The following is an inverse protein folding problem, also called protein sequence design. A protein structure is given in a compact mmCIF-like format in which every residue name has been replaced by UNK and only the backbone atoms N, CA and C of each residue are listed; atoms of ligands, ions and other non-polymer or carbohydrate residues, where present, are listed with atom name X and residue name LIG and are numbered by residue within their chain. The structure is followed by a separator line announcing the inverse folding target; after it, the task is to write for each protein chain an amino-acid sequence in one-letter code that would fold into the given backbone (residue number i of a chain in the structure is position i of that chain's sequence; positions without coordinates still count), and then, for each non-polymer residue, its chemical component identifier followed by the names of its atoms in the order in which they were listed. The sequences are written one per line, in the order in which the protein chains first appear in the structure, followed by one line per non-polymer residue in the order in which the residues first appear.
data_IF_182593257180
#
_entry.id   IF_182593257180
#
_cell.length_a   1.000
_cell.length_b   1.000
_cell.length_c   1.000
_cell.angle_alpha   90.00
_cell.angle_beta   90.00
_cell.angle_gamma   90.00
#
_symmetry.space_group_name_H-M   'P 1'
#
loop_
_entity.id
_entity.type
_entity.pdbx_description
1 polymer ?
#
# COMPACT_ATOMS: atom_id res chain seq x y z
N UNK A 1 8.51 -68.88 9.74
CA UNK A 1 7.29 -67.85 8.79
C UNK A 1 8.18 -66.43 9.11
N UNK A 2 8.35 -66.15 7.81
CA UNK A 2 8.89 -64.67 7.80
C UNK A 2 8.73 -63.36 7.67
N UNK A 3 9.51 -62.83 8.46
CA UNK A 3 9.53 -61.41 8.18
C UNK A 3 9.52 -60.88 7.22
N UNK A 4 8.75 -59.68 6.36
CA UNK A 4 9.17 -59.01 5.11
C UNK A 4 8.87 -57.55 6.09
N UNK A 5 10.40 -56.93 5.77
CA UNK A 5 10.56 -55.42 6.08
C UNK A 5 10.74 -54.51 4.68
N UNK A 6 9.29 -53.87 4.77
CA UNK A 6 9.84 -52.45 3.66
C UNK A 6 10.61 -52.04 3.59
N UNK A 7 11.64 -52.35 2.99
CA UNK A 7 12.69 -51.05 3.00
C UNK A 7 12.67 -49.98 1.69
N UNK A 8 12.20 -48.92 2.80
CA UNK A 8 12.16 -47.55 2.09
C UNK A 8 13.51 -46.98 1.74
N UNK A 9 13.96 -47.43 0.34
CA UNK A 9 14.80 -46.81 -0.69
C UNK A 9 14.86 -45.21 -0.23
N UNK A 10 16.06 -44.69 0.58
CA UNK A 10 16.33 -43.47 0.66
C UNK A 10 17.65 -42.99 -0.51
N UNK A 11 16.64 -42.44 -1.69
CA UNK A 11 17.75 -42.31 -2.31
C UNK A 11 18.81 -41.07 -2.27
N UNK A 12 19.97 -41.17 -1.68
CA UNK A 12 20.85 -40.66 -0.74
C UNK A 12 20.90 -39.35 -1.72
N UNK A 13 21.23 -38.05 -1.30
CA UNK A 13 21.62 -36.85 -2.19
C UNK A 13 22.66 -36.58 -3.02
N UNK A 14 23.40 -37.38 -2.46
CA UNK A 14 24.42 -37.31 -3.08
C UNK A 14 24.51 -37.99 -4.93
N UNK A 15 24.09 -38.78 -4.97
CA UNK A 15 23.91 -39.27 -6.64
C UNK A 15 23.49 -37.98 -7.56
N UNK A 16 22.55 -37.50 -7.43
CA UNK A 16 22.15 -36.14 -7.70
C UNK A 16 22.59 -35.23 -7.95
N UNK A 17 23.31 -34.66 -7.42
CA UNK A 17 24.66 -33.75 -7.07
C UNK A 17 25.51 -33.88 -8.01
N UNK A 18 26.00 -35.32 -7.84
CA UNK A 18 27.28 -35.61 -8.92
C UNK A 18 26.65 -36.00 -10.34
N UNK A 19 25.47 -36.08 -10.57
CA UNK A 19 24.63 -35.75 -12.01
C UNK A 19 24.76 -35.09 -12.29
N UNK A 20 24.31 -33.42 -11.60
CA UNK A 20 24.38 -32.40 -12.05
C UNK A 20 25.86 -31.86 -12.60
N UNK A 21 26.77 -32.56 -11.63
CA UNK A 21 28.16 -32.24 -12.08
C UNK A 21 28.86 -32.56 -13.25
N UNK A 22 27.94 -33.58 -13.82
CA UNK A 22 28.88 -34.38 -14.61
C UNK A 22 28.08 -34.10 -16.08
N UNK A 23 26.67 -33.88 -16.07
CA UNK A 23 25.95 -33.16 -16.95
C UNK A 23 26.28 -31.65 -17.34
N UNK A 24 27.00 -31.20 -16.24
CA UNK A 24 27.41 -29.56 -16.23
C UNK A 24 29.09 -29.64 -16.94
N UNK A 25 29.65 -30.78 -16.98
CA UNK A 25 30.58 -30.85 -17.18
C UNK A 25 30.83 -31.24 -18.79
N UNK A 26 29.66 -32.01 -19.09
CA UNK A 26 29.35 -32.34 -20.69
C UNK A 26 29.17 -31.04 -21.14
N UNK A 27 28.03 -30.64 -20.81
CA UNK A 27 27.38 -29.34 -21.55
C UNK A 27 28.57 -28.47 -21.98
N UNK A 28 29.57 -28.00 -20.91
CA UNK A 28 30.26 -26.92 -21.07
C UNK A 28 31.29 -27.76 -22.28
N UNK A 29 31.72 -28.99 -22.17
CA UNK A 29 32.62 -29.77 -23.26
C UNK A 29 31.68 -29.20 -24.58
N UNK A 30 30.80 -29.62 -24.61
CA UNK A 30 29.43 -29.90 -26.32
C UNK A 30 29.52 -28.18 -26.90
N UNK A 31 29.68 -27.15 -25.91
CA UNK A 31 29.10 -25.91 -26.14
C UNK A 31 30.39 -25.66 -27.09
N UNK A 32 31.83 -25.74 -26.53
CA UNK A 32 32.80 -25.29 -27.16
C UNK A 32 33.93 -26.15 -28.02
N UNK A 33 32.70 -27.34 -28.33
CA UNK A 33 33.78 -28.18 -29.86
C UNK A 33 32.58 -28.07 -31.15
N UNK A 34 31.58 -27.59 -31.19
CA UNK A 34 30.26 -27.39 -31.95
C UNK A 34 31.16 -26.39 -33.37
N UNK A 35 31.64 -26.78 -34.39
CA UNK A 35 31.49 -25.95 -35.76
C UNK A 35 30.28 -25.92 -36.55
N UNK A 36 29.48 -26.14 -35.96
CA UNK A 36 27.89 -26.01 -36.55
C UNK A 36 27.01 -25.04 -36.02
N UNK A 37 26.08 -24.54 -36.32
CA UNK A 37 25.51 -23.13 -35.78
C UNK A 37 24.99 -23.55 -33.91
N UNK A 38 25.62 -23.09 -33.30
CA UNK A 38 25.51 -23.16 -31.55
C UNK A 38 23.87 -23.55 -31.64
N UNK A 39 22.57 -22.53 -32.05
CA UNK A 39 21.46 -22.98 -31.89
C UNK A 39 20.93 -24.13 -32.12
N UNK A 40 21.30 -24.99 -33.28
CA UNK A 40 20.61 -26.53 -33.56
C UNK A 40 21.27 -27.34 -32.36
N UNK A 41 22.43 -27.15 -31.59
CA UNK A 41 23.03 -27.94 -30.66
C UNK A 41 22.02 -27.65 -29.01
N UNK A 42 21.60 -26.18 -29.09
CA UNK A 42 21.33 -25.56 -28.00
C UNK A 42 19.42 -26.47 -27.80
N UNK A 43 19.31 -26.64 -29.14
CA UNK A 43 17.62 -27.45 -29.69
C UNK A 43 17.60 -28.64 -29.08
N UNK A 44 19.12 -29.51 -29.74
CA UNK A 44 19.25 -30.62 -29.51
C UNK A 44 19.69 -31.18 -27.90
N UNK A 45 20.01 -30.87 -27.15
CA UNK A 45 20.62 -30.32 -25.61
C UNK A 45 18.95 -30.42 -25.08
N UNK A 46 18.57 -28.91 -25.20
CA UNK A 46 16.94 -29.06 -24.72
C UNK A 46 16.06 -30.35 -25.25
N UNK A 47 16.19 -31.06 -26.06
CA UNK A 47 15.79 -32.14 -26.61
C UNK A 47 15.95 -33.39 -25.31
N UNK A 48 17.39 -33.26 -24.91
CA UNK A 48 17.70 -34.80 -23.77
C UNK A 48 17.59 -34.45 -22.70
N UNK A 49 17.46 -32.59 -21.91
CA UNK A 49 17.62 -32.53 -20.72
C UNK A 49 16.40 -31.64 -20.28
N UNK A 50 15.56 -31.87 -20.66
CA UNK A 50 14.63 -30.81 -20.85
C UNK A 50 14.57 -30.12 -19.15
N UNK A 51 15.29 -30.51 -17.55
CA UNK A 51 15.45 -29.63 -16.59
C UNK A 51 16.17 -29.02 -16.36
N UNK A 52 17.11 -29.06 -17.09
CA UNK A 52 18.56 -28.54 -17.57
C UNK A 52 18.59 -27.12 -17.61
N UNK A 53 18.23 -26.20 -16.58
CA UNK A 53 17.91 -24.63 -16.60
C UNK A 53 19.45 -24.02 -17.07
N UNK A 54 20.18 -24.82 -16.59
CA UNK A 54 21.89 -24.12 -18.02
C UNK A 54 21.52 -23.52 -19.04
N UNK A 55 20.90 -24.63 -19.87
CA UNK A 55 20.71 -24.43 -21.64
C UNK A 55 19.87 -23.22 -21.73
N UNK A 56 18.26 -23.24 -21.27
CA UNK A 56 17.56 -21.82 -21.05
C UNK A 56 18.31 -20.80 -20.97
N UNK A 57 19.32 -20.74 -19.68
CA UNK A 57 20.10 -19.71 -18.90
C UNK A 57 21.26 -19.00 -20.46
N UNK A 58 21.74 -20.24 -21.23
CA UNK A 58 22.49 -20.04 -21.89
C UNK A 58 21.78 -19.15 -23.25
N UNK A 59 20.86 -19.64 -23.53
CA UNK A 59 19.78 -19.07 -24.67
C UNK A 59 19.40 -17.60 -24.56
N UNK A 60 18.85 -17.43 -22.91
CA UNK A 60 18.91 -16.17 -22.63
C UNK A 60 19.49 -15.06 -22.60
N UNK A 61 20.94 -15.57 -22.69
CA UNK A 61 22.62 -14.73 -22.49
C UNK A 61 22.61 -14.39 -23.78
N UNK A 62 22.41 -15.21 -25.09
CA UNK A 62 22.80 -15.19 -26.15
C UNK A 62 21.72 -14.22 -26.57
N UNK A 63 20.49 -14.37 -26.48
CA UNK A 63 19.46 -13.37 -26.79
C UNK A 63 19.63 -11.95 -26.26
N UNK A 64 20.16 -11.89 -25.03
CA UNK A 64 20.77 -10.86 -24.41
C UNK A 64 21.40 -10.20 -25.15
N UNK A 65 22.87 -10.63 -25.60
CA UNK A 65 23.98 -10.04 -26.86
C UNK A 65 23.37 -9.37 -27.92
N UNK A 66 22.42 -10.34 -28.57
CA UNK A 66 21.58 -9.91 -29.70
C UNK A 66 20.46 -9.07 -29.38
N UNK A 67 20.56 -8.41 -28.31
CA UNK A 67 19.44 -7.50 -27.98
C UNK A 67 17.77 -7.91 -28.81
N UNK A 68 17.49 -9.15 -28.98
CA UNK A 68 16.44 -9.65 -29.53
C UNK A 68 15.37 -9.73 -27.90
N UNK A 69 14.26 -8.80 -28.27
CA UNK A 69 13.43 -8.35 -26.73
C UNK A 69 12.57 -9.61 -27.05
N UNK A 70 12.30 -9.85 -28.00
CA UNK A 70 11.10 -11.16 -27.97
C UNK A 70 11.43 -12.50 -27.76
N UNK A 71 12.62 -13.10 -28.03
CA UNK A 71 13.43 -14.19 -27.34
C UNK A 71 13.98 -13.95 -25.83
N UNK A 72 14.59 -12.61 -25.64
CA UNK A 72 14.54 -12.63 -24.01
C UNK A 72 12.98 -12.85 -23.09
N UNK A 73 12.29 -12.24 -23.21
CA UNK A 73 10.96 -12.19 -22.90
C UNK A 73 10.77 -13.67 -22.63
N UNK A 74 10.88 -14.38 -23.79
CA UNK A 74 10.83 -15.93 -23.91
C UNK A 74 11.03 -16.46 -23.14
N UNK A 75 12.66 -16.42 -23.21
CA UNK A 75 13.56 -17.19 -21.95
C UNK A 75 13.47 -17.07 -21.16
N UNK A 76 13.35 -15.49 -20.58
CA UNK A 76 13.12 -15.40 -19.18
C UNK A 76 11.92 -15.45 -18.35
N UNK A 77 10.83 -15.46 -19.20
CA UNK A 77 9.82 -16.41 -18.61
C UNK A 77 9.73 -17.51 -18.07
N UNK A 78 10.30 -18.94 -19.15
CA UNK A 78 11.21 -19.82 -18.97
C UNK A 78 11.72 -20.14 -17.43
N UNK A 79 12.79 -19.22 -17.53
CA UNK A 79 13.46 -19.93 -16.21
C UNK A 79 12.86 -18.60 -15.26
N UNK A 80 11.91 -17.86 -14.99
CA UNK A 80 11.03 -17.45 -13.84
C UNK A 80 10.32 -18.21 -13.34
N UNK A 81 9.41 -19.31 -14.82
CA UNK A 81 8.92 -20.42 -14.57
C UNK A 81 8.96 -21.76 -13.79
N UNK A 82 10.30 -21.98 -14.23
CA UNK A 82 10.97 -23.30 -13.84
C UNK A 82 12.12 -23.34 -12.58
N UNK A 83 12.97 -22.21 -13.10
CA UNK A 83 13.66 -22.06 -11.86
C UNK A 83 14.07 -21.06 -11.53
N UNK A 84 13.71 -19.66 -10.62
CA UNK A 84 13.49 -18.91 -10.31
C UNK A 84 14.86 -18.45 -9.65
N UNK A 85 15.62 -19.71 -9.17
CA UNK A 85 17.20 -19.36 -8.57
C UNK A 85 17.91 -19.19 -9.57
N UNK A 86 17.83 -19.13 -10.31
CA UNK A 86 19.07 -18.99 -11.44
C UNK A 86 18.94 -17.40 -12.11
N UNK A 87 17.54 -17.05 -12.25
CA UNK A 87 17.64 -15.49 -12.24
C UNK A 87 17.63 -14.73 -11.02
N UNK A 88 18.17 -14.59 -10.12
CA UNK A 88 17.72 -14.42 -8.77
C UNK A 88 18.88 -12.53 -9.00
N UNK A 89 19.87 -12.72 -9.32
CA UNK A 89 20.71 -11.88 -10.43
C UNK A 89 19.85 -10.36 -10.93
N UNK A 90 19.00 -11.01 -12.12
CA UNK A 90 18.54 -9.91 -12.42
C UNK A 90 17.00 -9.67 -12.41
N UNK A 91 16.61 -10.76 -11.12
CA UNK A 91 15.32 -10.40 -10.23
C UNK A 91 15.58 -9.21 -9.26
N UNK A 92 16.67 -9.84 -8.70
CA UNK A 92 17.00 -8.18 -7.95
C UNK A 92 17.57 -6.93 -8.99
N UNK A 93 17.99 -7.27 -9.91
CA UNK A 93 18.36 -6.02 -11.03
C UNK A 93 16.79 -5.08 -11.13
N UNK A 94 15.57 -6.19 -11.64
CA UNK A 94 14.74 -5.14 -11.36
C UNK A 94 14.03 -4.74 -10.28
N UNK A 95 14.40 -5.27 -9.22
CA UNK A 95 13.49 -4.62 -8.02
C UNK A 95 14.62 -3.02 -7.90
N UNK A 96 15.87 -2.96 -8.07
CA UNK A 96 16.48 -2.32 -8.27
C UNK A 96 15.64 -1.25 -9.01
N UNK A 97 15.81 -1.28 -10.47
CA UNK A 97 15.49 -0.55 -10.96
C UNK A 97 13.67 0.15 -11.11
N UNK A 98 13.09 -1.03 -9.82
CA UNK A 98 11.51 -0.13 -9.83
C UNK A 98 12.18 0.76 -8.63
N UNK A 99 12.68 0.46 -7.69
CA UNK A 99 12.75 1.67 -6.97
C UNK A 99 13.22 2.70 -7.38
N UNK A 100 14.53 2.66 -8.23
CA UNK A 100 15.09 3.93 -9.06
C UNK A 100 14.18 4.68 -9.56
N UNK A 101 13.09 4.00 -10.35
CA UNK A 101 12.16 4.62 -11.28
C UNK A 101 13.07 4.56 -12.74
N UNK A 102 14.02 3.62 -12.58
CA UNK A 102 14.91 3.80 -13.78
C UNK A 102 14.39 3.30 -14.94
N UNK A 103 14.48 4.01 -16.03
CA UNK A 103 14.31 2.89 -17.93
C UNK A 103 15.29 2.31 -18.35
N UNK A 104 15.20 0.71 -17.26
CA UNK A 104 16.43 0.03 -17.56
C UNK A 104 15.78 -0.92 -18.57
N UNK A 105 16.89 -1.36 -19.06
CA UNK A 105 16.43 -2.40 -20.42
C UNK A 105 15.69 -3.97 -19.64
N UNK A 106 15.97 -3.63 -17.93
CA UNK A 106 15.79 -5.17 -17.50
C UNK A 106 13.99 -5.29 -17.14
N UNK A 107 13.96 -3.95 -16.84
CA UNK A 107 12.43 -3.67 -16.59
C UNK A 107 11.47 -3.20 -17.97
N UNK A 108 12.03 -3.29 -18.70
CA UNK A 108 10.96 -3.20 -19.90
C UNK A 108 11.03 -4.96 -20.40
N UNK A 109 12.09 -5.59 -20.08
CA UNK A 109 11.68 -7.28 -20.49
C UNK A 109 10.97 -7.52 -19.68
N UNK A 110 11.00 -6.70 -18.01
CA UNK A 110 9.55 -7.10 -17.09
C UNK A 110 7.94 -6.75 -17.50
N UNK A 111 8.53 -5.49 -17.83
CA UNK A 111 7.11 -4.80 -18.35
C UNK A 111 6.05 -5.91 -19.62
N UNK A 112 7.12 -6.59 -20.50
CA UNK A 112 6.42 -7.00 -21.60
C UNK A 112 6.38 -9.13 -21.31
N UNK A 113 6.88 -8.76 -19.93
CA UNK A 113 6.06 -10.60 -19.58
C UNK A 113 4.28 -10.80 -19.57
N UNK A 114 4.00 -11.73 -19.70
CA UNK A 114 2.87 -12.03 -19.45
C UNK A 114 2.58 -12.09 -17.70
N UNK A 115 1.51 -11.18 -17.48
CA UNK A 115 1.08 -10.74 -15.68
C UNK A 115 1.34 -12.18 -14.98
N UNK A 116 1.27 -13.50 -15.41
CA UNK A 116 1.01 -14.51 -14.27
C UNK A 116 2.81 -14.93 -14.25
N UNK A 117 3.74 -14.87 -15.23
CA UNK A 117 5.10 -15.09 -15.02
C UNK A 117 5.52 -13.88 -13.86
N UNK A 118 4.93 -12.12 -14.04
CA UNK A 118 5.52 -11.10 -13.25
C UNK A 118 4.70 -11.89 -11.80
N UNK A 119 3.90 -12.13 -11.73
CA UNK A 119 3.67 -12.36 -10.51
C UNK A 119 4.65 -14.04 -9.74
N UNK A 120 4.84 -14.68 -10.55
CA UNK A 120 5.72 -15.37 -10.37
C UNK A 120 7.19 -15.22 -10.13
N UNK A 121 7.72 -13.91 -10.82
CA UNK A 121 9.24 -13.23 -10.41
C UNK A 121 8.69 -12.64 -9.21
N UNK A 122 7.52 -11.44 -8.68
CA UNK A 122 7.26 -11.00 -7.38
C UNK A 122 7.11 -12.24 -6.32
N UNK A 123 6.72 -13.41 -6.49
CA UNK A 123 6.80 -14.55 -5.44
C UNK A 123 8.06 -14.48 -4.89
N UNK A 124 8.98 -15.30 -5.99
CA UNK A 124 10.35 -15.37 -6.00
C UNK A 124 11.23 -14.30 -5.30
N UNK A 125 10.73 -13.19 -5.34
CA UNK A 125 12.19 -12.30 -5.28
C UNK A 125 11.42 -12.00 -3.38
N UNK A 126 9.96 -12.16 -3.42
CA UNK A 126 9.52 -11.76 -1.98
C UNK A 126 9.78 -13.01 -0.83
N UNK A 127 9.74 -14.39 -1.26
CA UNK A 127 10.61 -15.55 -0.63
C UNK A 127 11.78 -15.32 -0.16
N UNK A 128 12.69 -14.77 -0.76
CA UNK A 128 13.85 -14.44 -0.48
C UNK A 128 14.14 -13.17 0.18
N UNK A 129 13.30 -12.30 0.75
CA UNK A 129 13.26 -11.31 1.61
C UNK A 129 14.16 -11.62 2.88
N UNK A 130 14.96 -10.38 3.35
CA UNK A 130 15.55 -11.08 5.06
C UNK A 130 14.42 -10.79 6.03
N UNK A 131 13.21 -9.88 6.25
CA UNK A 131 12.41 -9.51 6.72
C UNK A 131 10.97 -9.51 6.45
N UNK A 132 10.28 -9.50 7.51
CA UNK A 132 8.78 -9.26 7.10
C UNK A 132 8.49 -8.24 6.10
N UNK A 133 9.24 -6.92 7.13
CA UNK A 133 8.88 -5.19 6.36
C UNK A 133 9.84 -5.35 4.93
N UNK A 134 10.35 -5.90 4.62
CA UNK A 134 11.64 -5.92 3.27
C UNK A 134 10.49 -6.90 2.36
N UNK A 135 9.70 -7.86 2.86
CA UNK A 135 8.92 -8.77 1.93
C UNK A 135 7.65 -7.60 1.61
N UNK A 136 6.60 -7.30 2.67
CA UNK A 136 5.93 -6.31 2.28
C UNK A 136 6.07 -4.85 1.37
N UNK A 137 7.47 -4.51 1.57
CA UNK A 137 7.65 -3.35 0.70
C UNK A 137 7.86 -3.89 -0.89
N UNK A 138 8.44 -5.08 -0.96
CA UNK A 138 9.12 -5.46 -2.13
C UNK A 138 7.49 -5.61 -2.80
N UNK A 139 6.60 -6.52 -2.18
CA UNK A 139 5.14 -6.72 -2.71
C UNK A 139 4.41 -5.83 -3.23
N UNK A 140 4.33 -4.71 -2.34
CA UNK A 140 4.30 -3.63 -2.80
C UNK A 140 4.29 -2.77 -4.00
N UNK A 141 5.63 -2.57 -4.32
CA UNK A 141 6.40 -2.24 -5.24
C UNK A 141 5.81 -2.90 -6.78
N UNK A 142 6.21 -4.14 -6.39
CA UNK A 142 5.77 -5.18 -7.37
C UNK A 142 3.97 -5.07 -8.06
N UNK A 143 3.44 -4.48 -7.11
CA UNK A 143 1.99 -4.54 -7.08
C UNK A 143 1.28 -2.62 -7.70
N UNK A 144 2.65 -1.76 -7.54
CA UNK A 144 2.13 -0.63 -7.78
C UNK A 144 2.19 -0.69 -9.45
N UNK A 145 3.47 -1.87 -10.02
CA UNK A 145 3.47 -1.66 -11.96
C UNK A 145 3.16 -2.83 -12.10
N UNK A 146 2.46 -3.63 -11.97
CA UNK A 146 1.88 -4.74 -12.82
C UNK A 146 0.21 -4.56 -12.75
N UNK A 147 -0.32 -5.33 -13.87
CA UNK A 147 -1.52 -5.23 -14.74
C UNK A 147 -2.72 -5.85 -14.06
N UNK A 148 -3.96 -5.16 -14.72
CA UNK A 148 -5.03 -6.23 -13.30
C UNK A 148 -5.00 -7.35 -14.35
N UNK A 149 -5.83 -8.49 -13.72
CA UNK A 149 -6.19 -8.43 -12.57
C UNK A 149 -5.68 -9.70 -11.62
N UNK A 150 -4.15 -9.92 -11.33
CA UNK A 150 -3.57 -10.67 -10.68
C UNK A 150 -2.97 -9.81 -9.51
N UNK A 151 -3.15 -8.65 -9.26
CA UNK A 151 -3.01 -7.78 -8.07
C UNK A 151 -3.76 -7.92 -7.46
N UNK A 152 -5.21 -8.60 -7.59
CA UNK A 152 -6.55 -8.48 -6.88
C UNK A 152 -5.86 -9.53 -5.36
N UNK A 153 -5.48 -10.89 -5.88
CA UNK A 153 -4.96 -11.97 -5.35
C UNK A 153 -4.23 -11.82 -4.31
N UNK A 154 -2.82 -11.08 -5.36
CA UNK A 154 -1.93 -10.68 -4.48
C UNK A 154 -2.22 -9.30 -2.87
N UNK A 155 -3.14 -8.75 -3.37
CA UNK A 155 -3.23 -7.22 -2.74
C UNK A 155 -3.82 -8.04 -1.41
N UNK A 156 -5.02 -8.68 -1.65
CA UNK A 156 -5.31 -8.90 -0.19
C UNK A 156 -4.55 -10.56 0.76
N UNK A 157 -3.40 -10.87 -0.23
CA UNK A 157 -2.41 -11.48 0.55
C UNK A 157 -1.50 -10.72 1.56
N UNK A 158 -1.05 -9.84 0.95
CA UNK A 158 -0.25 -8.10 1.44
C UNK A 158 -1.68 -8.01 2.38
N UNK A 159 -2.76 -7.43 2.17
CA UNK A 159 -3.61 -6.95 3.63
C UNK A 159 -3.36 -7.84 4.70
N UNK A 160 -3.68 -9.43 4.09
CA UNK A 160 -4.00 -9.94 5.44
C UNK A 160 -2.48 -10.28 6.59
N UNK A 161 -1.47 -10.17 5.15
CA UNK A 161 -0.29 -10.11 6.21
C UNK A 161 -0.18 -9.11 6.83
N UNK A 162 -0.18 -8.00 6.36
CA UNK A 162 -0.02 -6.76 6.83
C UNK A 162 -0.73 -6.96 8.42
N UNK A 163 -2.29 -7.00 8.08
CA UNK A 163 -3.04 -7.49 9.53
C UNK A 163 -2.56 -8.44 10.76
N UNK A 164 -2.10 -9.59 10.13
CA UNK A 164 -1.01 -10.03 10.82
C UNK A 164 -0.54 -10.10 11.71
N UNK A 165 0.64 -9.23 11.32
CA UNK A 165 1.74 -8.57 11.00
C UNK A 165 1.68 -7.23 12.27
N UNK A 166 0.45 -6.89 12.42
CA UNK A 166 -0.06 -5.66 13.63
C UNK A 166 -0.36 -6.89 14.82
N UNK A 167 -1.09 -7.79 14.59
CA UNK A 167 -0.97 -8.38 16.04
C UNK A 167 0.02 -9.12 16.61
N UNK A 168 1.08 -8.93 16.08
CA UNK A 168 2.12 -8.82 16.90
C UNK A 168 2.22 -8.37 18.37
N UNK A 169 2.92 -8.94 19.43
CA UNK A 169 2.98 -8.47 20.88
C UNK A 169 3.67 -7.10 21.09
N UNK A 170 4.61 -6.73 20.13
CA UNK A 170 5.60 -6.21 19.88
C UNK A 170 5.57 -4.97 19.47
N UNK A 171 4.23 -4.53 18.68
CA UNK A 171 3.61 -3.40 18.09
C UNK A 171 2.53 -2.69 18.22
N UNK A 172 2.95 -1.71 18.32
CA UNK A 172 1.99 -0.46 19.03
C UNK A 172 0.87 -0.83 18.17
N UNK A 173 -0.86 -1.03 18.61
CA UNK A 173 -1.77 -1.55 18.02
C UNK A 173 -2.18 -0.25 17.05
N UNK A 174 -2.09 1.16 16.98
CA UNK A 174 -2.69 2.06 16.24
C UNK A 174 -1.94 2.71 15.49
N UNK A 175 -0.42 3.38 15.71
CA UNK A 175 0.40 3.90 14.51
C UNK A 175 1.72 3.21 14.49
N UNK A 176 1.55 1.89 13.84
CA UNK A 176 2.77 1.52 13.26
C UNK A 176 3.10 1.54 12.07
N UNK A 177 4.37 0.61 11.72
CA UNK A 177 4.77 0.78 10.05
C UNK A 177 4.24 -0.30 9.23
N UNK A 178 3.37 -1.40 9.35
CA UNK A 178 2.27 -2.03 8.88
C UNK A 178 1.05 -1.56 8.60
N UNK A 179 0.54 -0.34 9.29
CA UNK A 179 -0.61 0.32 9.67
C UNK A 179 -0.67 1.37 8.47
N UNK A 180 1.01 1.96 8.85
CA UNK A 180 0.98 3.09 7.35
C UNK A 180 1.16 2.70 6.25
N UNK A 181 1.65 1.69 6.15
CA UNK A 181 1.61 1.05 4.60
C UNK A 181 0.34 0.63 4.10
N UNK A 182 -0.47 -0.39 5.47
CA UNK A 182 -1.94 -0.63 4.63
C UNK A 182 -2.37 0.98 4.13
N UNK A 183 -2.71 1.68 5.42
CA UNK A 183 -3.65 3.11 4.68
C UNK A 183 -3.19 4.03 3.83
N UNK A 184 -1.86 4.29 4.32
CA UNK A 184 -1.43 5.49 3.23
C UNK A 184 -0.71 4.57 1.94
N UNK A 185 -0.31 3.20 1.51
CA UNK A 185 0.09 2.69 -0.20
C UNK A 185 -0.90 1.93 -0.37
N UNK A 186 -1.39 0.94 0.64
CA UNK A 186 -2.32 0.09 -0.26
C UNK A 186 -2.77 0.12 0.02
N UNK A 187 -4.05 0.71 0.40
CA UNK A 187 -5.53 1.34 0.08
C UNK A 187 -5.71 2.13 -1.15
N UNK A 188 -4.64 2.97 -0.94
CA UNK A 188 -4.81 4.41 -2.32
C UNK A 188 -4.32 3.34 -3.49
N UNK A 189 -3.82 2.51 -3.52
CA UNK A 189 -3.54 1.38 -4.59
C UNK A 189 -4.97 0.94 -4.69
N UNK A 190 -5.23 0.11 -3.98
CA UNK A 190 -6.86 -0.14 -4.04
C UNK A 190 -8.01 0.32 -4.69
N UNK A 191 -7.70 1.85 -4.25
CA UNK A 191 -8.76 2.61 -4.86
C UNK A 191 -8.79 3.35 -6.47
N UNK A 192 -7.15 2.55 -6.90
CA UNK A 192 -7.55 3.49 -8.00
C UNK A 192 -7.72 1.39 -9.20
N UNK A 193 -8.44 0.61 -8.32
CA UNK A 193 -8.88 -0.83 -9.02
C UNK A 193 -10.32 -1.35 -9.25
N UNK A 194 -10.81 -1.20 -10.08
CA UNK A 194 -12.10 -1.18 -10.85
C UNK A 194 -12.77 -1.96 -10.10
N UNK A 195 -12.75 -3.03 -9.12
CA UNK A 195 -13.56 -4.14 -8.04
C UNK A 195 -12.77 -4.52 -7.00
N UNK A 196 -13.13 -3.62 -6.25
CA UNK A 196 -12.87 -3.73 -4.66
C UNK A 196 -14.26 -4.35 -4.04
N UNK A 197 -14.35 -5.20 -2.99
CA UNK A 197 -15.40 -5.44 -2.11
C UNK A 197 -15.32 -4.26 -1.57
N UNK A 198 -17.14 -4.05 -1.21
CA UNK A 198 -17.04 -2.86 -0.70
C UNK A 198 -16.80 -3.42 0.41
N UNK A 199 -17.08 -4.22 1.66
CA UNK A 199 -16.72 -4.47 2.43
C UNK A 199 -15.70 -4.01 3.61
N UNK A 200 -14.52 -4.70 2.35
CA UNK A 200 -13.34 -4.44 2.79
C UNK A 200 -12.96 -3.13 2.56
N UNK A 201 -13.21 -2.19 1.67
CA UNK A 201 -13.06 -0.96 1.28
C UNK A 201 -13.69 0.01 2.56
N UNK A 202 -14.70 -0.26 3.09
CA UNK A 202 -15.34 0.32 4.37
C UNK A 202 -14.54 0.03 5.83
N UNK A 203 -13.94 -1.78 5.69
CA UNK A 203 -13.21 -1.93 6.65
C UNK A 203 -11.57 -1.14 7.20
N UNK A 204 -10.98 -0.87 5.78
CA UNK A 204 -9.65 -0.18 5.50
C UNK A 204 -10.33 1.35 5.49
N UNK A 205 -11.30 1.79 5.30
CA UNK A 205 -11.69 3.41 5.70
C UNK A 205 -11.59 3.33 7.17
N UNK A 206 -12.64 3.17 7.84
CA UNK A 206 -12.28 2.73 9.92
C UNK A 206 -11.13 2.62 10.25
N UNK A 207 -9.92 1.78 9.43
CA UNK A 207 -8.70 1.50 10.04
C UNK A 207 -7.96 2.84 9.81
N UNK A 208 -8.20 3.50 8.31
CA UNK A 208 -7.29 4.51 7.94
C UNK A 208 -7.65 6.11 9.01
N UNK A 209 -9.17 5.92 9.01
CA UNK A 209 -9.75 7.15 9.99
C UNK A 209 -9.14 7.10 11.48
N UNK A 210 -8.94 5.94 12.10
CA UNK A 210 -8.62 5.76 13.22
C UNK A 210 -6.77 5.62 13.64
N UNK A 211 -6.26 5.16 12.50
CA UNK A 211 -5.04 5.48 12.19
C UNK A 211 -4.48 7.30 12.11
N UNK A 212 -4.97 7.78 11.21
CA UNK A 212 -4.75 9.37 11.21
C UNK A 212 -5.27 10.23 12.52
N UNK A 213 -6.44 9.63 13.39
CA UNK A 213 -6.78 10.19 14.46
C UNK A 213 -5.66 9.68 15.39
N UNK A 214 -5.27 8.84 15.44
CA UNK A 214 -4.37 8.29 16.26
C UNK A 214 -3.50 9.58 16.21
N UNK A 215 -2.70 9.39 14.89
CA UNK A 215 -1.73 10.65 14.63
C UNK A 215 -1.77 12.14 14.78
N UNK A 216 -3.11 12.61 14.64
CA UNK A 216 -3.18 13.47 15.18
C UNK A 216 -3.45 14.28 15.95
N UNK A 217 -3.94 13.47 17.14
CA UNK A 217 -4.69 13.77 18.26
C UNK A 217 -4.08 13.31 19.03
N UNK A 218 -3.20 11.98 19.20
CA UNK A 218 -1.85 11.83 20.10
C UNK A 218 -0.68 12.10 20.33
N UNK A 219 -0.10 12.76 21.47
CA UNK A 219 1.10 13.46 21.46
C UNK A 219 2.14 12.40 20.42
N UNK A 220 2.93 12.47 19.87
CA UNK A 220 4.34 11.65 19.20
C UNK A 220 4.63 11.14 20.09
N UNK A 221 5.27 9.27 20.43
CA UNK A 221 5.84 8.46 21.16
C UNK A 221 7.04 8.66 20.12
N UNK A 222 8.53 8.29 21.26
CA UNK A 222 9.75 7.96 20.16
C UNK A 222 9.67 6.71 19.05
N UNK A 223 9.32 5.73 19.26
CA UNK A 223 8.63 4.65 18.58
C UNK A 223 8.11 5.20 17.34
N UNK A 224 7.01 6.35 17.31
CA UNK A 224 6.41 6.69 16.26
C UNK A 224 6.67 7.89 15.94
N UNK A 225 7.54 8.56 16.18
CA UNK A 225 7.82 10.19 15.89
C UNK A 225 8.20 9.87 14.50
N UNK A 226 9.27 8.97 13.94
CA UNK A 226 9.89 8.64 12.45
C UNK A 226 8.48 8.62 11.65
N UNK A 227 7.30 7.96 11.70
CA UNK A 227 5.88 7.51 10.75
C UNK A 227 5.44 8.88 11.07
N UNK A 228 4.97 9.74 12.12
CA UNK A 228 4.57 10.88 12.19
C UNK A 228 5.08 12.36 11.64
N UNK A 229 7.01 12.17 11.05
CA UNK A 229 7.12 13.52 10.95
C UNK A 229 7.50 13.53 9.40
N UNK A 230 7.25 11.01 8.98
CA UNK A 230 7.73 11.14 6.86
C UNK A 230 6.32 11.51 6.70
N UNK A 231 4.86 11.23 7.52
CA UNK A 231 3.26 12.18 6.78
C UNK A 231 3.63 13.53 7.19
N UNK A 232 4.66 13.97 7.65
CA UNK A 232 4.83 15.46 7.31
C UNK A 232 3.26 15.73 8.88
N UNK A 233 3.07 15.44 9.47
CA UNK A 233 1.65 15.16 10.27
C UNK A 233 2.41 16.38 11.83
N UNK A 234 3.98 16.37 11.90
CA UNK A 234 4.53 17.19 13.20
C UNK A 234 4.22 18.33 12.29
N UNK A 235 3.49 19.17 11.09
CA UNK A 235 3.45 20.77 11.00
C UNK A 235 3.38 21.39 12.13
N UNK A 236 3.65 22.46 12.22
CA UNK A 236 2.76 23.16 13.30
C UNK A 236 1.68 23.93 12.90
N UNK A 237 1.10 23.75 11.62
CA UNK A 237 -0.03 23.98 11.60
C UNK A 237 -1.36 23.38 11.36
N UNK A 238 -1.98 22.67 12.14
CA UNK A 238 -3.18 21.83 12.48
C UNK A 238 -3.71 21.48 11.49
N UNK A 239 -3.75 21.88 10.23
CA UNK A 239 -4.66 22.76 9.03
C UNK A 239 -4.06 20.92 8.02
N UNK A 240 -2.76 21.45 7.88
CA UNK A 240 -1.99 20.60 7.50
C UNK A 240 -2.05 19.21 7.56
N UNK A 241 -2.46 18.52 8.83
CA UNK A 241 -2.42 17.49 9.67
C UNK A 241 -3.98 16.72 8.85
N UNK A 242 -4.65 17.06 8.55
CA UNK A 242 -6.41 16.62 8.08
C UNK A 242 -5.86 16.67 6.78
N UNK A 243 -5.17 17.13 5.86
CA UNK A 243 -5.00 16.91 4.39
C UNK A 243 -5.20 15.82 3.76
N UNK A 244 -4.06 14.64 4.21
CA UNK A 244 -3.68 13.53 3.91
C UNK A 244 -5.18 12.97 4.11
N UNK A 245 -5.62 12.27 5.16
CA UNK A 245 -7.18 12.38 5.65
C UNK A 245 -8.19 12.39 4.27
N UNK A 246 -8.36 14.24 4.34
CA UNK A 246 -9.41 14.46 3.40
C UNK A 246 -9.17 13.96 1.85
N UNK A 247 -7.55 13.78 1.38
CA UNK A 247 -7.35 13.77 0.00
C UNK A 247 -8.01 12.38 -0.25
N UNK A 248 -7.66 11.40 0.80
CA UNK A 248 -8.06 10.19 0.98
C UNK A 248 -9.68 9.72 0.83
N UNK A 249 -10.21 10.65 1.58
CA UNK A 249 -11.56 10.89 1.79
C UNK A 249 -12.11 11.22 0.17
N UNK A 250 -11.87 12.20 -0.30
CA UNK A 250 -11.73 12.59 -1.71
C UNK A 250 -11.85 11.44 -2.68
N UNK A 251 -10.05 10.65 -2.34
CA UNK A 251 -10.44 9.73 -3.86
C UNK A 251 -11.48 8.54 -3.43
N UNK A 252 -11.86 8.26 -2.56
CA UNK A 252 -13.32 7.15 -1.88
C UNK A 252 -14.41 7.50 -2.40
N UNK A 253 -14.64 9.01 -2.23
CA UNK A 253 -15.83 9.52 -2.67
C UNK A 253 -16.08 9.59 -4.32
N UNK A 254 -15.08 9.96 -4.82
CA UNK A 254 -14.78 10.17 -6.65
C UNK A 254 -14.81 8.82 -6.94
N UNK A 255 -14.11 8.19 -6.30
CA UNK A 255 -14.49 6.08 -6.77
C UNK A 255 -15.65 5.75 -7.03
N UNK A 256 -16.74 6.10 -5.50
CA UNK A 256 -17.91 5.98 -5.37
C UNK A 256 -19.25 6.63 -6.11
N UNK A 257 -18.79 7.68 -7.06
CA UNK A 257 -19.29 8.36 -7.88
C UNK A 257 -19.74 9.54 -6.93
N UNK A 258 -19.60 9.66 -5.71
CA UNK A 258 -20.59 10.50 -4.77
C UNK A 258 -20.10 12.17 -4.46
N UNK A 259 -21.00 13.02 -5.12
CA UNK A 259 -21.04 14.80 -4.78
C UNK A 259 -20.80 15.41 -3.86
N UNK A 260 -20.18 14.49 -3.24
CA UNK A 260 -20.13 15.20 -1.39
C UNK A 260 -19.16 15.93 -1.54
N UNK A 261 -17.94 15.79 -1.66
CA UNK A 261 -16.71 16.71 -1.58
C UNK A 261 -16.81 17.90 -2.53
N UNK A 262 -17.79 18.07 -3.64
CA UNK A 262 -17.81 19.66 -4.41
C UNK A 262 -18.94 20.22 -3.09
N UNK A 263 -19.47 19.75 -2.27
CA UNK A 263 -19.81 20.81 -0.83
C UNK A 263 -19.37 21.59 -0.35
N UNK A 264 -18.05 20.83 -0.42
CA UNK A 264 -17.02 21.53 0.84
C UNK A 264 -16.20 21.85 0.10
N UNK A 265 -15.62 21.95 -1.38
CA UNK A 265 -15.29 23.28 -2.63
C UNK A 265 -14.81 24.32 -2.00
N UNK A 266 -13.70 24.86 -1.54
CA UNK A 266 -13.74 26.13 -0.95
C UNK A 266 -14.36 27.85 -1.91
N UNK A 267 -15.24 28.74 -1.60
CA UNK A 267 -15.55 28.77 -0.15
C UNK A 267 -17.28 27.67 -0.11
N UNK A 268 -16.44 27.60 0.97
CA UNK A 268 -17.71 26.76 1.88
C UNK A 268 -19.13 27.05 1.90
N UNK A 269 -19.70 26.41 0.92
CA UNK A 269 -21.44 26.63 0.64
C UNK A 269 -22.09 26.11 2.10
N UNK A 270 -21.94 27.47 3.34
CA UNK A 270 -22.75 26.96 4.54
C UNK A 270 -24.11 26.52 4.14
N UNK A 271 -24.58 27.76 3.18
CA UNK A 271 -26.17 26.78 3.51
C UNK A 271 -26.56 25.52 2.77
N UNK A 272 -25.76 25.24 1.51
CA UNK A 272 -25.52 23.76 1.25
C UNK A 272 -25.12 22.27 2.17
N UNK A 273 -24.38 23.29 2.98
CA UNK A 273 -23.57 22.47 4.50
C UNK A 273 -25.15 22.23 5.35
N UNK A 274 -25.79 23.43 5.68
CA UNK A 274 -27.10 23.49 6.67
C UNK A 274 -28.24 22.81 5.85
N UNK A 275 -28.39 22.83 4.67
CA UNK A 275 -29.58 22.23 4.22
C UNK A 275 -29.16 20.25 4.04
N UNK A 276 -27.76 20.11 3.74
CA UNK A 276 -27.40 18.79 4.25
C UNK A 276 -26.94 17.90 5.13
N UNK A 277 -27.05 18.85 6.32
CA UNK A 277 -27.16 18.48 8.21
C UNK A 277 -28.81 17.97 8.38
N UNK A 278 -29.85 19.01 8.02
CA UNK A 278 -31.01 19.51 8.11
C UNK A 278 -31.52 18.21 7.91
N UNK A 279 -31.22 17.38 7.04
CA UNK A 279 -31.53 16.26 5.97
C UNK A 279 -31.00 14.93 6.62
N UNK A 280 -29.41 15.08 6.75
CA UNK A 280 -29.01 13.66 7.88
C UNK A 280 -30.29 13.74 8.67
N UNK A 281 -30.35 14.37 9.53
CA UNK A 281 -30.96 15.23 10.57
C UNK A 281 -32.44 13.96 10.71
N UNK A 282 -33.25 14.27 9.04
CA UNK A 282 -34.30 13.99 8.96
C UNK A 282 -34.77 12.43 8.02
N UNK A 283 -33.58 11.71 7.89
CA UNK A 283 -33.24 10.64 6.91
C UNK A 283 -34.06 10.17 5.60
N UNK A 284 -34.21 11.89 5.12
CA UNK A 284 -34.62 11.73 3.91
C UNK A 284 -33.62 11.93 2.81
N UNK A 285 -34.12 10.47 1.54
CA UNK A 285 -33.08 10.47 0.71
C UNK A 285 -32.39 11.02 -0.49
N UNK A 286 -32.99 12.27 -0.68
CA UNK A 286 -33.03 13.34 -1.86
C UNK A 286 -32.33 14.66 -1.33
N UNK A 287 -31.55 15.22 -2.15
CA UNK A 287 -30.92 16.71 -1.55
C UNK A 287 -31.46 16.93 -3.18
N UNK A 288 -32.59 17.81 -3.34
CA UNK A 288 -32.71 19.22 -3.74
C UNK A 288 -32.31 20.73 -3.76
N UNK A 289 -31.86 20.79 -4.42
CA UNK A 289 -31.88 22.67 -4.84
C UNK A 289 -31.97 23.16 -5.79
N UNK A 290 -33.14 24.14 -5.62
CA UNK A 290 -33.52 25.04 -6.67
C UNK A 290 -34.27 23.77 -7.74
N UNK A 291 -35.30 22.84 -7.12
CA UNK A 291 -36.03 21.79 -7.71
C UNK A 291 -35.18 20.79 -8.81
N UNK A 292 -33.76 20.53 -8.42
CA UNK A 292 -32.94 19.68 -9.26
C UNK A 292 -32.48 18.87 -7.80
N UNK A 293 -32.50 17.69 -8.55
CA UNK A 293 -32.16 16.77 -7.46
C UNK A 293 -30.46 16.65 -7.37
N UNK A 294 -29.54 17.02 -6.65
CA UNK A 294 -28.42 17.48 -6.56
C UNK A 294 -27.30 15.96 -6.28
N UNK A 295 -28.04 15.18 -4.93
CA UNK A 295 -27.39 14.02 -4.45
C UNK A 295 -28.42 13.49 -3.59
N UNK A 296 -28.42 11.95 -4.26
CA UNK A 296 -29.32 10.54 -3.47
C UNK A 296 -28.34 10.10 -2.47
N UNK A 297 -28.78 10.21 -1.63
CA UNK A 297 -27.97 9.37 -0.38
C UNK A 297 -28.86 8.13 -0.08
N UNK A 298 -28.25 7.07 -1.43
CA UNK A 298 -29.02 5.59 -1.66
C UNK A 298 -28.78 4.28 -0.93
N UNK A 299 -27.19 4.54 0.27
CA UNK A 299 -26.92 3.39 0.97
C UNK A 299 -26.27 4.03 2.25
N UNK A 300 -26.23 3.02 3.26
CA UNK A 300 -26.25 3.49 4.86
C UNK A 300 -24.65 3.72 5.08
N UNK A 301 -24.03 3.18 3.86
CA UNK A 301 -22.40 3.33 4.32
C UNK A 301 -22.00 4.45 3.35
N UNK A 302 -22.99 5.14 2.37
CA UNK A 302 -22.77 6.40 2.21
C UNK A 302 -22.82 7.87 2.70
N UNK A 303 -24.45 7.47 3.78
CA UNK A 303 -24.61 7.99 4.82
C UNK A 303 -23.26 8.26 6.02
N UNK A 304 -22.93 6.87 6.57
CA UNK A 304 -21.54 6.99 7.19
C UNK A 304 -20.50 7.81 7.17
N UNK A 305 -20.14 7.33 5.58
CA UNK A 305 -18.97 8.10 4.90
C UNK A 305 -19.19 9.58 5.14
N UNK A 306 -20.58 10.27 4.49
CA UNK A 306 -20.67 11.56 4.68
C UNK A 306 -20.64 12.22 5.32
N UNK A 307 -21.18 11.83 6.97
CA UNK A 307 -20.78 12.20 8.61
C UNK A 307 -19.43 12.05 8.43
N UNK A 308 -19.00 11.02 8.55
CA UNK A 308 -17.09 11.39 8.49
C UNK A 308 -16.55 12.35 7.63
N UNK A 309 -17.25 12.54 7.02
CA UNK A 309 -16.19 13.72 5.99
C UNK A 309 -16.35 14.77 6.36
N UNK A 310 -17.88 15.30 6.50
CA UNK A 310 -18.05 16.46 7.66
C UNK A 310 -17.91 16.80 8.19
N UNK A 311 -17.81 15.63 9.25
CA UNK A 311 -16.71 16.04 10.61
C UNK A 311 -15.24 16.25 10.46
N UNK A 312 -14.89 15.51 9.62
CA UNK A 312 -12.93 15.90 9.45
C UNK A 312 -12.67 17.20 8.89
N UNK A 313 -13.88 17.42 7.77
CA UNK A 313 -14.05 19.06 7.43
C UNK A 313 -14.24 20.00 8.03
N UNK A 314 -15.57 19.66 8.64
CA UNK A 314 -15.45 20.68 9.73
C UNK A 314 -14.16 20.74 11.52
N UNK A 315 -13.38 19.55 11.32
CA UNK A 315 -12.22 19.92 12.23
C UNK A 315 -11.36 20.76 11.06
N UNK A 316 -11.03 20.76 10.00
CA UNK A 316 -10.42 21.24 9.00
C UNK A 316 -10.53 22.66 9.13
N UNK A 317 -11.68 23.43 8.69
CA UNK A 317 -11.80 24.33 8.68
C UNK A 317 -11.79 25.09 10.16
N UNK A 318 -12.42 24.31 10.79
CA UNK A 318 -12.06 25.19 12.37
C UNK A 318 -10.68 25.29 12.76
N UNK A 319 -9.81 24.24 12.32
CA UNK A 319 -8.34 24.36 12.83
C UNK A 319 -7.59 25.95 11.84
N UNK A 320 -7.75 25.56 10.55
CA UNK A 320 -7.60 26.53 10.02
C UNK A 320 -8.31 27.89 10.21
N UNK A 321 -9.33 28.05 10.81
CA UNK A 321 -9.97 29.88 11.58
C UNK A 321 -9.00 29.66 12.92
N UNK A 322 -8.80 28.67 13.51
CA UNK A 322 -7.68 29.54 14.81
C UNK A 322 -6.50 29.64 14.52
N UNK A 323 -5.71 28.98 13.74
CA UNK A 323 -4.64 29.01 13.19
C UNK A 323 -4.16 28.98 11.83
N UNK A 324 -4.94 30.71 11.11
CA UNK A 324 -4.13 31.32 9.91
C UNK A 324 -2.90 31.08 9.85
N UNK A 325 -2.70 30.64 8.79
CA UNK A 325 -1.11 30.51 8.51
C UNK A 325 -0.20 31.57 8.54
N UNK A 326 -0.55 32.81 8.76
CA UNK A 326 0.27 33.98 9.21
C UNK A 326 0.93 34.55 10.27
N UNK A 327 0.39 33.38 11.46
CA UNK A 327 0.60 33.95 13.00
C UNK A 327 2.52 33.53 12.88
N UNK A 328 3.00 34.67 13.85
CA UNK A 328 4.56 34.36 13.58
C UNK A 328 5.06 32.98 15.09
N UNK A 329 4.07 32.95 15.50
CA UNK A 329 4.33 32.47 17.31
C UNK A 329 3.54 31.20 17.48
N UNK A 330 4.38 29.84 17.56
CA UNK A 330 3.77 28.68 17.92
C UNK A 330 4.67 27.87 19.12
N UNK A 331 4.09 27.99 20.30
CA UNK A 331 4.77 27.35 21.25
C UNK A 331 4.05 26.00 21.39
N UNK A 332 5.10 24.51 20.58
CA UNK A 332 4.75 23.27 20.62
C UNK A 332 4.28 23.17 22.08
N UNK A 333 2.90 22.51 22.13
CA UNK A 333 2.65 21.49 23.25
C UNK A 333 0.94 21.79 23.60
N UNK A 334 0.07 22.59 22.67
CA UNK A 334 -1.44 22.98 22.98
C UNK A 334 -2.21 22.21 22.06
N UNK A 335 -2.05 21.18 21.74
CA UNK A 335 -2.68 20.66 20.41
C UNK A 335 -4.05 19.42 21.53
N UNK A 336 -3.36 19.22 22.23
CA UNK A 336 -4.47 18.26 23.26
C UNK A 336 -5.79 19.12 23.58
N UNK A 337 -6.04 20.23 23.53
CA UNK A 337 -7.12 20.84 23.73
C UNK A 337 -8.09 21.63 22.52
N UNK A 338 -7.75 20.91 21.19
CA UNK A 338 -8.80 21.37 20.10
C UNK A 338 -9.93 21.22 19.96
N UNK A 339 -10.32 20.08 20.63
CA UNK A 339 -11.62 20.00 20.86
C UNK A 339 -12.69 20.32 21.85
N UNK A 340 -11.69 20.65 22.79
CA UNK A 340 -12.18 21.48 24.44
C UNK A 340 -12.89 23.03 23.69
N UNK A 341 -11.67 23.69 23.65
CA UNK A 341 -11.62 24.83 23.08
C UNK A 341 -13.04 25.15 21.60
N UNK A 342 -12.92 24.42 21.12
CA UNK A 342 -13.90 24.32 20.08
C UNK A 342 -16.20 24.32 20.45
N UNK A 343 -15.71 23.79 21.66
CA UNK A 343 -16.76 23.34 22.36
C UNK A 343 -17.54 24.35 23.52
N UNK A 344 -16.26 25.02 24.44
CA UNK A 344 -16.26 25.85 25.06
C UNK A 344 -16.63 27.75 24.16
N UNK A 345 -16.31 27.34 23.01
CA UNK A 345 -16.16 28.84 22.36
C UNK A 345 -17.61 29.09 21.99
N UNK A 346 -18.47 27.77 21.89
CA UNK A 346 -19.85 27.41 21.26
C UNK A 346 -20.57 28.13 22.10
N UNK A 347 -20.54 28.41 23.52
CA UNK A 347 -21.44 28.99 24.81
C UNK A 347 -21.57 30.64 24.87
N UNK A 348 -20.60 31.25 24.23
CA UNK A 348 -20.60 32.67 24.45
C UNK A 348 -21.76 33.57 22.80
N UNK A 349 -23.27 32.30 22.97
CA UNK A 349 -24.25 33.49 23.41
C UNK A 349 -25.11 33.22 24.24
N UNK A 350 -24.88 33.68 25.15
CA UNK A 350 -26.07 33.64 26.60
C UNK A 350 -25.50 35.09 27.03
N UNK A 351 -26.63 36.12 27.88
CA UNK A 351 -26.23 37.07 27.90
C UNK A 351 -25.92 37.43 29.88
N UNK A 352 -24.99 36.59 30.04
CA UNK A 352 -24.20 36.93 30.94
C UNK A 352 -22.69 37.13 31.55
N UNK A 353 -22.09 38.31 30.79
CA UNK A 353 -21.13 38.97 30.92
C UNK A 353 -20.93 39.52 32.24
N UNK A 354 -20.19 38.22 33.01
CA UNK A 354 -19.47 38.94 34.48
C UNK A 354 -17.75 38.33 34.26
N UNK A 355 -16.94 38.72 33.80
CA UNK A 355 -15.65 38.08 33.61
C UNK A 355 -15.20 37.59 34.78
N UNK A 356 -15.06 36.09 34.99
CA UNK A 356 -13.36 35.90 36.29
C UNK A 356 -12.28 36.30 35.86
N UNK A 357 -11.81 37.33 36.98
CA UNK A 357 -11.13 37.80 36.69
C UNK A 357 -9.19 37.07 36.73
N UNK A 358 -8.37 37.16 36.94
CA UNK A 358 -7.15 36.38 36.73
C UNK A 358 -6.60 35.68 38.21
N UNK A 359 -7.32 34.29 38.16
CA UNK A 359 -6.94 33.69 39.31
C UNK A 359 -7.38 31.90 38.97
N UNK A 360 -6.13 31.37 37.62
CA UNK A 360 -5.58 30.19 37.71
C UNK A 360 -4.79 30.09 38.52
N UNK A 361 -4.71 29.25 39.23
CA UNK A 361 -3.16 29.00 40.20
C UNK A 361 -3.19 27.25 40.03
N UNK A 362 -1.50 27.20 39.19
CA UNK A 362 -1.20 26.06 38.85
C UNK A 362 -0.77 24.99 39.86
N UNK A 363 -1.98 23.70 40.22
CA UNK A 363 -1.41 22.75 41.04
C UNK A 363 -0.66 21.63 41.07
N UNK A 364 -0.17 20.94 41.25
CA UNK A 364 0.61 19.58 41.33
C UNK A 364 -0.64 18.09 41.21
N UNK A 365 -1.60 18.68 40.54
CA UNK A 365 -2.89 17.77 39.81
C UNK A 365 -3.29 18.11 39.16
N UNK A 366 -2.98 19.49 38.40
CA UNK A 366 -3.39 19.88 37.19
C UNK A 366 -4.06 21.32 37.74
N UNK A 367 -5.02 21.82 36.42
CA UNK A 367 -5.89 23.16 36.97
C UNK A 367 -7.24 22.83 36.93
N UNK A 368 -8.03 23.75 38.20
CA UNK A 368 -9.38 23.53 38.51
C UNK A 368 -9.88 24.51 37.31
#
# INVERSE_FOLDING_TARGET
MATESEDCYIIEPEEDENRKKTETSLISKTLHTSETDPKYWMIFAKSLFPEASIFVYECYREACEENDLYEIVKYFGELIEKFPETVNGELNSIVQDLHSDSDSFIRKVFELLPADIQHKAMLAVTQNASSLEERCELMLLFLKQMYYPKIFESAYDLIYTLRCAEQAPEIPVTVNYFRKMLVCDVFLLLLQMPQVDKELEFNLLEEAIEFYACCIFKPPTAENLEIVKSLQLCNIFPSRRFQRLLNLLEALAIRNNWDYPNIYKYPLNKKLLFIFLSKLRNKDKYIFQNNVQIIEISTPEELFFSVCFTFFYCLYDFARYIFPQNSPTFYEGRCSYFLVEGIVMSEEKTPWSRCPGPEFHETERGYD
#
